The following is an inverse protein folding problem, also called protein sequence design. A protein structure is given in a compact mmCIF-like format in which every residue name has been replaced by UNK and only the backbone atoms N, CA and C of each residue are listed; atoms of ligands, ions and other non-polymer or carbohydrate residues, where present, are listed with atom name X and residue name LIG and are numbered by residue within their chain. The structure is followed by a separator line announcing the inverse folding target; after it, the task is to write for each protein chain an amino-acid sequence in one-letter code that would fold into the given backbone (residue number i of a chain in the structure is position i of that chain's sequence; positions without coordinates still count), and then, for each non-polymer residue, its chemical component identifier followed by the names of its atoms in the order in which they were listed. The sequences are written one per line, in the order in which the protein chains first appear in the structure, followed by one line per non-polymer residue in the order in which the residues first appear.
data_IF_887348716185
#
_entry.id   IF_887348716185
#
_cell.length_a   1.000
_cell.length_b   1.000
_cell.length_c   1.000
_cell.angle_alpha   90.00
_cell.angle_beta   90.00
_cell.angle_gamma   90.00
#
_symmetry.space_group_name_H-M   'P 1'
#
loop_
_entity.id
_entity.type
_entity.pdbx_description
1 polymer ?
#
# COMPACT_ATOMS: atom_id res chain seq x y z
N UNK A 1 3.16 8.94 15.22
CA UNK A 1 2.55 9.31 13.98
C UNK A 1 0.85 9.22 13.59
N UNK A 2 0.62 10.60 13.38
CA UNK A 2 -1.62 10.13 12.55
C UNK A 2 -1.03 9.89 11.28
N UNK A 3 -1.99 8.84 10.71
CA UNK A 3 -1.90 8.29 9.42
C UNK A 3 -2.68 9.39 8.70
N UNK A 4 -3.44 10.64 9.65
CA UNK A 4 -4.35 11.34 8.49
C UNK A 4 -3.34 12.42 8.21
N UNK A 5 -2.01 12.59 8.49
CA UNK A 5 -0.96 13.41 8.09
C UNK A 5 -0.10 12.98 7.02
N UNK A 6 -0.32 11.44 6.59
CA UNK A 6 0.56 10.87 5.97
C UNK A 6 -0.15 11.22 4.12
N UNK A 7 1.22 10.60 3.66
CA UNK A 7 1.09 11.23 2.24
C UNK A 7 0.01 10.79 1.36
N UNK A 8 -0.83 9.58 2.07
CA UNK A 8 -1.76 9.03 0.94
C UNK A 8 -3.53 10.05 1.43
N UNK A 9 -3.17 10.72 3.09
CA UNK A 9 -4.54 10.97 3.62
C UNK A 9 -4.46 12.62 3.56
N UNK A 10 -2.88 13.14 3.61
CA UNK A 10 -3.06 14.86 4.08
C UNK A 10 -4.22 15.46 3.18
N UNK A 11 -5.27 16.60 4.05
CA UNK A 11 -5.82 17.13 3.13
C UNK A 11 -7.54 16.62 3.02
N UNK A 12 -7.64 14.98 3.36
CA UNK A 12 -8.43 14.79 2.90
C UNK A 12 -9.77 14.74 4.18
N UNK A 13 -11.12 14.80 3.75
CA UNK A 13 -12.52 14.42 5.24
C UNK A 13 -11.61 13.42 6.06
N UNK A 14 -11.99 14.57 6.94
CA UNK A 14 -11.95 13.59 8.25
C UNK A 14 -12.64 12.23 8.70
N UNK A 15 -13.88 12.26 8.05
CA UNK A 15 -14.94 11.18 8.40
C UNK A 15 -14.28 10.08 7.34
N UNK A 16 -13.71 10.62 5.78
CA UNK A 16 -13.31 9.63 5.16
C UNK A 16 -11.89 8.89 5.64
N UNK A 17 -11.13 9.67 6.14
CA UNK A 17 -10.21 8.83 6.94
C UNK A 17 -10.54 7.79 7.98
N UNK A 18 -11.40 8.51 9.07
CA UNK A 18 -12.09 7.97 10.20
C UNK A 18 -12.63 5.99 9.65
N UNK A 19 -13.76 6.44 8.69
CA UNK A 19 -14.17 5.01 7.53
C UNK A 19 -12.96 4.28 7.16
N UNK A 20 -12.02 4.89 6.54
CA UNK A 20 -10.86 4.46 6.26
C UNK A 20 -10.30 3.11 7.40
N UNK A 21 -10.02 4.11 8.21
CA UNK A 21 -9.59 3.77 9.65
C UNK A 21 -10.03 2.31 10.00
N UNK A 22 -11.30 2.69 10.28
CA UNK A 22 -12.30 1.22 10.35
C UNK A 22 -12.03 0.00 10.10
N UNK A 23 -12.19 0.41 8.86
CA UNK A 23 -11.61 -1.17 8.11
C UNK A 23 -10.36 -1.64 7.83
N UNK A 24 -9.64 -0.90 9.02
CA UNK A 24 -8.04 -1.07 9.12
C UNK A 24 -7.78 -2.40 10.27
N UNK A 25 -6.91 -3.43 10.05
CA UNK A 25 -6.26 -4.42 11.18
C UNK A 25 -4.76 -3.71 11.44
N UNK A 26 -4.18 -3.41 12.28
CA UNK A 26 -3.21 -3.20 12.28
C UNK A 26 -2.00 -4.65 12.58
N UNK A 27 -1.42 -4.92 11.46
CA UNK A 27 -0.04 -5.94 11.91
C UNK A 27 1.39 -5.55 12.01
N UNK A 28 2.17 -6.96 12.65
CA UNK A 28 3.57 -6.16 12.94
C UNK A 28 4.16 -7.19 12.64
N UNK A 29 5.01 -7.18 11.90
CA UNK A 29 6.53 -8.11 11.32
C UNK A 29 7.51 -7.61 12.00
N UNK A 30 8.14 -8.99 11.54
CA UNK A 30 9.89 -9.08 11.94
C UNK A 30 10.68 -8.69 11.18
N UNK A 31 12.01 -8.52 11.03
CA UNK A 31 12.75 -8.47 9.91
C UNK A 31 12.90 -9.66 9.29
N UNK A 32 13.01 -9.87 8.07
CA UNK A 32 12.54 -10.71 6.84
C UNK A 32 11.55 -11.48 6.28
N UNK A 33 10.77 -11.17 7.64
CA UNK A 33 8.98 -11.58 7.00
C UNK A 33 8.66 -11.32 5.59
N UNK A 34 7.69 -11.87 5.09
CA UNK A 34 7.33 -11.58 3.79
C UNK A 34 5.35 -11.76 4.15
N UNK A 35 5.43 -10.39 3.47
CA UNK A 35 4.42 -9.85 3.81
C UNK A 35 2.95 -10.15 2.75
N UNK A 36 3.44 -10.59 1.50
CA UNK A 36 3.37 -11.41 0.35
C UNK A 36 3.95 -11.86 -0.60
N UNK A 37 4.00 -12.69 -1.15
CA UNK A 37 4.55 -13.87 -2.56
C UNK A 37 4.17 -12.91 -3.76
N UNK A 38 4.95 -12.85 -5.03
CA UNK A 38 4.56 -12.35 -5.66
C UNK A 38 3.78 -13.53 -6.46
N UNK A 39 2.79 -13.65 -7.34
CA UNK A 39 1.98 -14.68 -7.76
C UNK A 39 0.82 -15.28 -6.46
N UNK A 40 0.46 -14.31 -5.41
CA UNK A 40 -0.36 -15.40 -4.59
C UNK A 40 -1.29 -13.71 -5.05
N UNK A 41 -2.96 -14.72 -4.39
CA UNK A 41 -3.90 -14.02 -4.50
C UNK A 41 -4.07 -13.01 -3.88
N UNK A 42 -4.32 -11.18 -4.61
CA UNK A 42 -4.33 -10.05 -4.24
C UNK A 42 -5.77 -9.98 -3.18
N UNK A 43 -5.53 -10.11 -2.24
CA UNK A 43 -6.96 -9.79 -1.24
C UNK A 43 -6.64 -8.91 -0.30
N UNK A 44 -5.54 -8.31 -0.59
CA UNK A 44 -5.31 -7.00 0.48
C UNK A 44 -4.65 -5.97 0.36
N UNK A 45 -5.30 -5.08 0.85
CA UNK A 45 -4.55 -3.49 0.68
C UNK A 45 -3.51 -3.27 1.60
N UNK A 46 -2.26 -2.63 1.84
CA UNK A 46 -1.56 -2.36 3.13
C UNK A 46 -0.86 -0.87 3.23
N UNK A 47 -1.02 -0.05 3.70
CA UNK A 47 -0.25 1.22 4.66
C UNK A 47 0.64 1.16 5.22
N UNK A 48 1.95 1.89 5.26
CA UNK A 48 3.02 1.53 6.12
C UNK A 48 2.31 2.78 7.26
N UNK A 49 2.63 1.68 8.37
CA UNK A 49 2.87 2.79 9.54
C UNK A 49 4.38 3.48 9.85
N UNK A 50 5.22 2.23 10.08
CA UNK A 50 6.73 2.82 10.81
C UNK A 50 7.06 1.36 10.32
N UNK A 51 8.48 1.29 9.72
CA UNK A 51 9.56 0.40 9.07
C UNK A 51 9.66 0.69 7.60
N UNK A 52 9.93 -0.28 7.00
CA UNK A 52 10.95 -0.48 5.87
C UNK A 52 10.58 -1.62 4.94
N UNK A 53 9.58 -2.10 3.82
CA UNK A 53 9.45 -2.85 3.11
C UNK A 53 9.98 -2.82 1.86
N UNK A 54 10.59 -4.16 1.45
CA UNK A 54 11.26 -3.79 0.41
C UNK A 54 10.34 -4.85 -0.65
N UNK A 55 9.80 -4.14 -2.36
CA UNK A 55 8.97 -5.22 -3.26
C UNK A 55 10.41 -5.59 -4.11
N UNK A 56 10.15 -6.97 -4.83
CA UNK A 56 10.65 -7.59 -5.13
C UNK A 56 10.31 -8.62 -6.28
N UNK A 57 10.79 -8.94 -7.52
CA UNK A 57 10.41 -9.79 -8.68
C UNK A 57 11.23 -10.70 -8.77
N UNK A 58 10.87 -12.09 -9.07
CA UNK A 58 11.09 -12.97 -9.75
C UNK A 58 12.05 -13.94 -8.57
N UNK A 59 12.45 -15.21 -8.95
CA UNK A 59 13.25 -16.22 -7.92
C UNK A 59 14.47 -15.43 -7.22
N UNK A 60 15.03 -14.35 -7.86
CA UNK A 60 16.02 -14.10 -7.31
C UNK A 60 16.16 -12.87 -6.43
N UNK A 61 14.45 -12.52 -6.33
CA UNK A 61 14.27 -11.46 -5.94
C UNK A 61 14.76 -10.10 -5.84
N UNK A 62 14.97 -9.63 -7.09
CA UNK A 62 15.29 -8.66 -7.26
C UNK A 62 14.55 -7.44 -7.07
N UNK A 63 15.18 -6.64 -6.34
CA UNK A 63 14.67 -5.22 -5.60
C UNK A 63 14.29 -4.24 -6.66
N UNK A 64 12.67 -3.93 -6.23
CA UNK A 64 12.34 -2.99 -7.29
C UNK A 64 11.74 -1.41 -6.95
N UNK A 65 11.57 -1.09 -5.70
CA UNK A 65 11.59 0.24 -5.10
C UNK A 65 11.55 -0.37 -3.31
N UNK A 66 11.60 0.67 -2.42
CA UNK A 66 11.34 0.24 -1.12
C UNK A 66 10.13 1.56 -0.39
N UNK A 67 9.54 0.79 0.01
CA UNK A 67 8.66 1.35 0.95
C UNK A 67 8.15 1.82 2.14
N UNK A 68 8.71 3.22 2.51
CA UNK A 68 9.56 3.55 3.87
C UNK A 68 9.00 4.93 5.08
N UNK A 69 7.90 5.45 3.59
CA UNK A 69 7.07 6.92 3.66
C UNK A 69 5.71 6.23 4.93
N UNK A 70 5.72 6.72 6.14
CA UNK A 70 4.42 6.37 6.80
C UNK A 70 3.05 7.15 5.81
N UNK A 71 2.02 5.96 5.99
CA UNK A 71 0.59 6.27 4.57
C UNK A 71 1.39 6.08 3.42
N UNK A 72 2.44 5.23 3.08
CA UNK A 72 2.45 4.98 1.74
C UNK A 72 1.89 3.42 2.08
N UNK A 73 1.09 3.62 0.28
CA UNK A 73 0.24 2.28 0.14
C UNK A 73 1.23 1.06 -1.05
N UNK A 74 0.58 0.02 -0.67
CA UNK A 74 0.95 -1.19 -1.17
C UNK A 74 0.08 -2.30 -1.25
N UNK A 75 0.41 -3.93 -2.24
CA UNK A 75 -0.71 -4.37 -2.66
C UNK A 75 -1.57 -3.60 -3.42
N UNK A 76 -1.23 -3.02 -4.29
CA UNK A 76 -2.38 -2.07 -4.78
C UNK A 76 -3.36 -2.79 -6.22
N UNK A 77 -2.64 -4.25 -6.22
CA UNK A 77 -3.55 -5.37 -7.07
C UNK A 77 -4.99 -5.49 -6.64
N UNK A 78 -4.93 -5.87 -5.40
CA UNK A 78 -6.28 -5.99 -4.34
C UNK A 78 -7.52 -4.99 -4.71
N UNK A 79 -6.98 -3.97 -5.10
CA UNK A 79 -8.09 -2.77 -5.11
C UNK A 79 -8.17 -2.17 -6.87
N UNK A 80 -7.36 -3.19 -7.55
CA UNK A 80 -7.32 -2.93 -8.92
C UNK A 80 -8.04 -3.98 -10.19
N UNK A 81 -8.12 -4.19 -11.05
CA UNK A 81 -8.69 -5.46 -11.84
C UNK A 81 -7.63 -6.40 -11.85
N UNK A 82 -7.14 -6.97 -11.05
CA UNK A 82 -5.95 -7.91 -10.75
C UNK A 82 -6.16 -9.09 -9.83
N UNK A 83 -5.62 -9.93 -10.07
CA UNK A 83 -6.26 -11.16 -9.19
C UNK A 83 -4.96 -11.44 -8.30
N UNK A 84 -3.77 -11.41 -8.77
CA UNK A 84 -2.18 -11.76 -7.96
C UNK A 84 -1.82 -10.19 -7.96
N UNK A 85 -0.92 -10.59 -6.84
CA UNK A 85 0.42 -9.77 -6.76
C UNK A 85 1.56 -10.19 -8.04
N UNK A 86 2.03 -8.91 -8.31
CA UNK A 86 2.82 -8.85 -9.22
C UNK A 86 4.08 -8.42 -9.11
N UNK A 87 4.51 -8.10 -7.92
CA UNK A 87 5.91 -8.60 -6.91
C UNK A 87 5.55 -8.77 -5.74
N UNK A 88 6.83 -9.48 -5.02
CA UNK A 88 6.36 -9.76 -3.20
C UNK A 88 6.98 -8.92 -2.53
N UNK A 89 6.45 -8.58 -1.71
CA UNK A 89 6.70 -7.65 -0.74
C UNK A 89 7.59 -8.22 1.09
N UNK A 90 8.41 -7.75 1.17
CA UNK A 90 9.14 -8.26 2.72
C UNK A 90 9.87 -7.26 3.67
N UNK A 91 9.85 -7.16 4.72
CA UNK A 91 10.47 -6.63 5.33
C UNK A 91 11.66 -6.65 5.59
N UNK A 92 12.44 -5.11 5.33
CA UNK A 92 13.83 -4.81 5.89
C UNK A 92 14.24 -4.84 7.37
N UNK A 93 13.03 -4.36 8.09
CA UNK A 93 13.43 -3.77 9.51
C UNK A 93 11.76 -4.15 10.31
N UNK A 94 12.25 -4.45 11.54
CA UNK A 94 10.42 -4.65 12.49
C UNK A 94 9.62 -3.08 11.60
N UNK A 95 8.36 -3.92 11.16
CA UNK A 95 7.42 -3.21 10.11
C UNK A 95 5.76 -3.09 10.87
N UNK A 96 5.50 -2.17 11.29
CA UNK A 96 3.74 -1.91 11.22
C UNK A 96 2.81 -1.75 9.76
N UNK A 97 2.12 -2.37 10.16
CA UNK A 97 0.96 -2.02 8.86
C UNK A 97 -0.56 -1.41 9.01
N UNK A 98 -1.13 -1.04 8.74
CA UNK A 98 -2.54 -1.39 8.02
C UNK A 98 -2.90 -1.82 6.94
N UNK A 99 -3.78 -3.20 7.00
CA UNK A 99 -3.97 -4.22 6.35
C UNK A 99 -5.65 -4.21 6.01
N UNK A 100 -6.41 -3.92 5.49
CA UNK A 100 -7.27 -3.74 4.60
C UNK A 100 -7.86 -4.20 3.34
N UNK A 101 -8.86 -5.23 3.83
CA UNK A 101 -9.07 -5.86 2.70
C UNK A 101 -9.68 -5.30 1.25
N UNK A 102 -9.55 -6.01 0.09
CA UNK A 102 -9.68 -4.89 -1.23
C UNK A 102 -11.20 -5.11 -1.49
N UNK A 103 -11.76 -6.16 -1.28
CA UNK A 103 -13.54 -5.65 -1.65
C UNK A 103 -13.92 -4.78 -0.29
N UNK A 104 -13.12 -4.53 0.27
CA UNK A 104 -14.37 -4.24 1.40
C UNK A 104 -13.77 -2.44 1.00
N UNK A 105 -12.53 -2.50 0.85
CA UNK A 105 -11.95 -0.71 0.43
C UNK A 105 -12.26 -0.48 -1.20
N UNK A 106 -12.92 -1.62 -1.80
CA UNK A 106 -13.15 -1.31 -3.29
C UNK A 106 -14.99 -0.74 -2.88
N UNK A 107 -15.94 -1.42 -1.70
CA UNK A 107 -17.07 -0.81 -1.64
C UNK A 107 -17.10 0.30 -1.12
N UNK A 108 -16.15 0.17 -0.18
CA UNK A 108 -16.18 1.97 0.82
C UNK A 108 -15.84 3.43 -0.31
N UNK A 109 -14.91 3.02 -1.24
CA UNK A 109 -14.40 3.87 -2.43
C UNK A 109 -15.62 4.59 -3.24
N UNK A 110 -16.68 3.17 -3.28
CA UNK A 110 -17.80 3.85 -4.20
C UNK A 110 -18.71 4.30 -3.72
N UNK A 111 -18.67 4.30 -2.09
CA UNK A 111 -19.80 4.74 -1.41
C UNK A 111 -19.03 6.34 -1.22
N UNK A 112 -18.25 6.98 -1.32
CA UNK A 112 -17.19 7.99 -0.90
C UNK A 112 -16.40 8.70 -2.46
N UNK A 113 -17.71 9.02 -2.98
CA UNK A 113 -16.81 9.52 -4.73
C UNK A 113 -15.91 10.34 -4.50
N UNK A 114 -16.60 11.31 -3.81
CA UNK A 114 -15.58 12.50 -3.98
C UNK A 114 -14.00 12.45 -3.22
N UNK A 115 -14.09 11.56 -1.99
CA UNK A 115 -12.37 11.18 -1.43
C UNK A 115 -11.97 10.25 -2.20
N UNK A 116 -12.64 9.17 -3.07
CA UNK A 116 -11.70 8.06 -3.87
C UNK A 116 -11.64 9.04 -4.79
N UNK A 117 -11.93 10.24 -5.58
CA UNK A 117 -11.33 10.27 -7.10
C UNK A 117 -9.33 11.08 -6.40
N UNK A 118 -9.92 11.86 -5.34
CA UNK A 118 -8.76 12.43 -4.85
C UNK A 118 -7.63 11.03 -4.18
N UNK A 119 -8.16 10.23 -3.82
CA UNK A 119 -7.39 8.76 -3.44
C UNK A 119 -6.93 8.20 -4.53
N UNK A 120 -6.81 7.90 -5.56
CA UNK A 120 -6.94 6.79 -6.72
C UNK A 120 -5.82 8.31 -7.14
N UNK A 121 -6.21 9.56 -6.91
CA UNK A 121 -5.15 10.75 -8.33
C UNK A 121 -3.94 10.36 -6.96
N UNK A 122 -3.92 10.02 -6.12
CA UNK A 122 -2.61 10.32 -4.74
C UNK A 122 -1.77 9.11 -5.33
N UNK A 123 -2.67 8.14 -5.93
CA UNK A 123 -1.97 6.62 -5.59
C UNK A 123 -1.17 6.59 -6.92
N UNK A 124 -1.69 7.34 -7.90
CA UNK A 124 -1.41 7.37 -9.48
C UNK A 124 -0.27 8.70 -9.52
N UNK A 125 -0.27 9.00 -8.52
CA UNK A 125 0.94 10.59 -8.14
C UNK A 125 2.68 9.56 -7.73
N UNK A 126 1.71 8.65 -6.83
CA UNK A 126 3.06 8.02 -6.25
C UNK A 126 3.61 6.50 -7.12
N UNK A 127 2.81 6.56 -7.70
CA UNK A 127 3.24 5.15 -9.01
C UNK A 127 3.79 5.54 -10.02
N UNK A 128 3.31 7.00 -9.97
CA UNK A 128 4.63 7.50 -10.90
C UNK A 128 5.62 7.61 -10.90
N UNK A 129 5.45 8.94 -9.04
CA UNK A 129 7.24 8.80 -8.61
C UNK A 129 8.14 7.03 -8.82
N UNK A 130 7.05 6.01 -8.28
CA UNK A 130 8.38 4.82 -8.36
C UNK A 130 8.60 4.89 -9.63
N UNK A 131 7.92 4.87 -10.74
CA UNK A 131 8.29 4.50 -11.75
C UNK A 131 9.60 5.31 -12.83
N UNK A 132 9.24 6.97 -11.80
CA UNK A 132 10.33 7.71 -12.72
C UNK A 132 11.66 7.25 -11.69
N UNK A 133 11.67 6.93 -10.54
CA UNK A 133 12.73 6.09 -9.96
C UNK A 133 13.52 4.73 -10.46
N UNK A 134 12.62 3.61 -10.97
CA UNK A 134 13.10 2.91 -11.76
C UNK A 134 13.24 3.40 -12.89
N UNK A 135 13.89 4.49 -13.80
CA UNK A 135 14.43 4.89 -14.51
C UNK A 135 15.70 5.04 -14.52
N UNK A 136 16.28 5.36 -13.09
CA UNK A 136 17.94 5.59 -12.94
C UNK A 136 18.55 4.41 -13.04
N UNK A 137 17.78 3.29 -13.34
CA UNK A 137 18.71 1.78 -13.45
C UNK A 137 18.98 1.56 -14.68
N UNK A 138 18.16 2.19 -15.86
CA UNK A 138 18.06 1.69 -17.30
C UNK A 138 19.60 3.03 -17.87
#
# INVERSE_FOLDING_TARGET
MHIDQADLFEGMDRLFIRGFMALTAKERYTKGDFIFHMGDKADFFYTLIEGCVKTSIGDDEIEVYKINHSGEAFGLSSILDRNYYFASASCLEPTQLLKIEGNSLNQFLQDHPKNSSIFYKRIANRLAQRLVECYKFV
#
